data_IF_224663551267
#
_entry.id   IF_224663551267
#
_cell.length_a   1.000
_cell.length_b   1.000
_cell.length_c   1.000
_cell.angle_alpha   90.00
_cell.angle_beta   90.00
_cell.angle_gamma   90.00
#
_symmetry.space_group_name_H-M   'P 1'
#
loop_
_entity.id
_entity.type
_entity.pdbx_description
1 polymer ?
#
# COMPACT_ATOMS: atom_id res chain seq x y z
N UNK A 1 -21.65 -5.76 7.81
CA UNK A 1 -21.06 -7.18 8.16
C UNK A 1 -20.74 -7.26 6.41
N UNK A 2 -19.10 -6.98 6.68
CA UNK A 2 -18.43 -6.88 5.35
C UNK A 2 -17.95 -8.00 4.90
N UNK A 3 -18.02 -9.14 3.70
CA UNK A 3 -17.98 -10.72 3.18
C UNK A 3 -16.37 -11.26 4.03
N UNK A 4 -16.29 -11.88 4.47
CA UNK A 4 -14.83 -12.66 4.80
C UNK A 4 -13.99 -12.49 4.07
N UNK A 5 -13.45 -11.97 3.04
CA UNK A 5 -12.59 -11.59 1.86
C UNK A 5 -12.83 -10.33 2.02
N UNK A 6 -13.54 -9.49 2.21
CA UNK A 6 -13.40 -7.84 2.62
C UNK A 6 -12.29 -7.58 3.87
N UNK A 7 -13.18 -8.97 4.84
CA UNK A 7 -12.64 -8.60 6.33
C UNK A 7 -10.73 -9.12 6.39
N UNK A 8 -10.51 -9.96 5.87
CA UNK A 8 -8.76 -10.47 5.69
C UNK A 8 -7.97 -9.87 4.80
N UNK A 9 -8.68 -9.05 3.03
CA UNK A 9 -8.17 -7.68 2.82
C UNK A 9 -7.44 -6.71 3.83
N UNK A 10 -8.63 -6.07 4.32
CA UNK A 10 -8.66 -4.41 5.44
C UNK A 10 -7.41 -5.24 6.45
N UNK A 11 -7.10 -6.01 7.09
CA UNK A 11 -6.32 -6.56 7.71
C UNK A 11 -5.38 -6.22 7.19
N UNK A 12 -5.34 -7.46 6.48
CA UNK A 12 -3.63 -6.89 5.26
C UNK A 12 -3.18 -5.68 4.88
N UNK A 13 -4.04 -5.16 4.40
CA UNK A 13 -3.15 -3.38 3.71
C UNK A 13 -3.53 -2.71 5.07
N UNK A 14 -4.13 -2.86 6.29
CA UNK A 14 -3.71 -2.56 7.29
C UNK A 14 -2.42 -2.56 7.82
N UNK A 15 -1.62 -3.99 7.92
CA UNK A 15 -0.66 -4.15 8.77
C UNK A 15 0.04 -3.78 7.78
N UNK A 16 0.23 -3.58 6.26
CA UNK A 16 1.27 -2.96 5.40
C UNK A 16 1.20 -1.95 5.67
N UNK A 17 0.28 -0.82 5.95
CA UNK A 17 0.73 0.35 6.46
C UNK A 17 1.22 1.09 7.10
N UNK A 18 1.05 -0.05 8.53
CA UNK A 18 1.89 -0.02 9.67
C UNK A 18 3.63 0.12 9.68
N UNK A 19 3.82 -1.38 8.67
CA UNK A 19 5.26 -1.80 8.33
C UNK A 19 5.72 -1.00 7.66
N UNK A 20 5.09 -0.15 6.39
CA UNK A 20 5.58 0.60 5.62
C UNK A 20 5.80 1.94 6.30
N UNK A 21 5.24 2.47 7.62
CA UNK A 21 5.15 4.06 7.96
C UNK A 21 4.33 4.79 7.10
N UNK A 22 3.02 4.61 6.58
CA UNK A 22 2.14 5.28 5.66
C UNK A 22 0.84 5.09 6.11
N UNK A 23 -0.21 6.23 6.34
CA UNK A 23 -1.82 5.79 6.27
C UNK A 23 -2.53 5.08 5.64
N UNK A 24 -3.24 4.67 6.26
CA UNK A 24 -4.30 3.87 5.27
C UNK A 24 -4.78 4.57 4.01
N UNK A 25 -4.63 5.71 4.21
CA UNK A 25 -5.68 6.42 2.88
C UNK A 25 -4.05 6.31 1.71
N UNK A 26 -3.22 6.73 2.68
CA UNK A 26 -1.72 6.70 1.55
C UNK A 26 -1.85 5.39 0.99
N UNK A 27 -2.29 4.39 1.75
CA UNK A 27 -1.86 2.88 1.17
C UNK A 27 -2.98 3.18 -0.16
N UNK A 28 -4.44 2.97 0.22
CA UNK A 28 -5.64 2.82 -0.92
C UNK A 28 -5.04 3.35 -2.12
N UNK A 29 -4.56 5.02 -1.65
CA UNK A 29 -4.70 6.03 -2.91
C UNK A 29 -3.43 5.04 -3.83
N UNK A 30 -2.04 3.87 -3.33
CA UNK A 30 -1.40 3.69 -4.04
C UNK A 30 -1.73 2.07 -4.24
N UNK A 31 -2.73 1.52 -3.44
CA UNK A 31 -3.14 -0.02 -4.15
C UNK A 31 -4.70 0.67 -5.09
N UNK A 32 -5.24 1.61 -5.24
CA UNK A 32 -6.25 2.10 -6.11
C UNK A 32 -5.82 2.77 -7.65
N UNK A 33 -3.83 3.19 -7.94
CA UNK A 33 -3.46 3.60 -8.45
C UNK A 33 -3.98 5.36 -8.94
N UNK A 34 -5.07 6.03 -7.84
CA UNK A 34 -5.34 6.94 -7.83
C UNK A 34 -4.96 7.83 -6.52
N UNK A 35 -5.11 8.91 -6.51
CA UNK A 35 -4.61 9.91 -5.60
C UNK A 35 -3.16 10.98 -6.63
N UNK A 36 -2.44 11.12 -5.33
CA UNK A 36 -1.07 11.69 -5.65
C UNK A 36 0.29 10.96 -4.37
N UNK A 37 0.43 10.53 -4.30
CA UNK A 37 1.12 9.47 -2.65
C UNK A 37 2.66 10.41 -3.60
N UNK A 38 3.23 10.84 -2.59
CA UNK A 38 4.48 10.75 -2.35
C UNK A 38 5.17 9.85 -2.95
N UNK A 39 6.32 10.00 -3.94
CA UNK A 39 7.04 8.74 -4.39
C UNK A 39 7.80 7.64 -3.19
N UNK A 40 8.32 8.87 -2.02
CA UNK A 40 9.14 7.93 -0.80
C UNK A 40 7.67 7.02 -0.30
N UNK A 41 6.80 7.20 -0.41
CA UNK A 41 5.58 6.46 0.56
C UNK A 41 5.04 5.20 -0.33
N UNK A 42 5.25 5.62 -1.74
CA UNK A 42 5.43 3.68 -2.39
C UNK A 42 6.75 2.97 -2.54
N UNK A 43 7.99 3.88 -2.17
CA UNK A 43 9.02 3.17 -2.09
C UNK A 43 9.32 2.57 -0.75
N UNK A 44 8.67 3.15 0.84
CA UNK A 44 8.69 2.09 1.47
C UNK A 44 7.55 1.03 1.68
N UNK A 45 6.27 1.69 1.10
CA UNK A 45 5.52 0.02 0.37
C UNK A 45 6.09 -1.18 -0.24
N UNK A 46 6.88 -0.68 -0.93
CA UNK A 46 7.50 -1.66 -1.81
C UNK A 46 8.79 -2.10 -1.48
N UNK A 47 9.18 -1.76 -0.40
CA UNK A 47 10.69 -2.31 0.54
C UNK A 47 9.89 -3.17 1.34
N UNK A 48 8.44 -3.25 1.73
CA UNK A 48 8.09 -4.07 2.79
C UNK A 48 7.84 -5.56 2.35
N UNK A 49 7.57 -5.10 0.81
CA UNK A 49 6.82 -6.12 0.19
C UNK A 49 8.11 -6.70 -0.99
N UNK A 50 9.27 -6.39 -0.45
CA UNK A 50 10.37 -6.67 -0.85
C UNK A 50 10.18 -6.33 -2.76
N UNK A 51 10.18 -5.50 -3.12
CA UNK A 51 9.76 -5.57 -4.67
C UNK A 51 10.33 -3.67 -5.30
N UNK A 52 11.62 -4.21 -6.34
CA UNK A 52 12.14 -2.93 -6.78
C UNK A 52 11.42 -2.39 -7.84
N UNK A 53 11.44 -1.04 -8.22
CA UNK A 53 11.35 -0.35 -9.35
C UNK A 53 12.29 0.22 -9.99
N UNK A 54 12.07 -0.60 -11.43
CA UNK A 54 12.83 -0.08 -12.54
C UNK A 54 12.09 1.05 -13.48
N UNK A 55 12.91 2.21 -13.53
CA UNK A 55 12.67 2.98 -14.54
C UNK A 55 13.45 3.03 -16.00
N UNK A 56 12.45 2.51 -16.88
CA UNK A 56 12.52 2.09 -17.88
C UNK A 56 12.65 3.29 -19.06
N UNK A 57 13.62 3.66 -19.83
CA UNK A 57 13.51 4.58 -20.70
C UNK A 57 12.31 5.03 -21.87
#
# INVERSE_FOLDING_TARGET
MLPKQEQWWQSSSQQLGELAGVSDRTLRDIESGAGRPALRSVLSVLTVLGLQVAVTP
#
